data_IF_591106745516
#
_entry.id   IF_591106745516
#
_cell.length_a   1.000
_cell.length_b   1.000
_cell.length_c   1.000
_cell.angle_alpha   90.00
_cell.angle_beta   90.00
_cell.angle_gamma   90.00
#
_symmetry.space_group_name_H-M   'P 1'
#
loop_
_entity.id
_entity.type
_entity.pdbx_description
1 polymer ?
#
# COMPACT_ATOMS: atom_id res chain seq x y z
N UNK A 1 10.22 -7.02 4.40
CA UNK A 1 11.48 -6.38 5.06
C UNK A 1 11.36 -5.04 4.79
N UNK A 2 10.57 -4.07 3.91
CA UNK A 2 10.15 -2.50 4.62
C UNK A 2 9.62 -2.48 5.86
N UNK A 3 8.70 -3.01 6.01
CA UNK A 3 7.12 -3.30 6.75
C UNK A 3 8.00 -4.06 7.80
N UNK A 4 8.69 -4.40 8.47
CA UNK A 4 9.07 -5.14 9.44
C UNK A 4 10.44 -4.35 9.72
N UNK A 5 10.87 -3.68 9.06
CA UNK A 5 12.10 -2.21 9.60
C UNK A 5 11.57 -1.29 10.30
N UNK A 6 10.06 -1.25 10.47
CA UNK A 6 9.50 -0.25 10.92
C UNK A 6 8.77 0.78 9.94
N UNK A 7 8.85 0.71 8.78
CA UNK A 7 8.51 1.87 7.84
C UNK A 7 6.95 1.68 7.63
N UNK A 8 6.21 3.54 7.26
CA UNK A 8 4.99 2.73 7.46
C UNK A 8 4.17 3.33 8.77
N UNK A 9 4.70 2.84 9.78
CA UNK A 9 4.62 3.00 11.02
C UNK A 9 4.30 4.54 11.46
N UNK A 10 2.74 4.72 11.74
CA UNK A 10 2.90 5.96 13.00
C UNK A 10 3.45 6.08 14.01
N UNK A 11 3.84 5.58 14.65
CA UNK A 11 4.38 5.25 16.14
C UNK A 11 5.93 5.52 16.31
N UNK A 12 6.77 5.97 14.77
CA UNK A 12 8.08 5.98 14.62
C UNK A 12 8.70 7.79 13.62
N UNK A 13 8.24 8.32 14.64
CA UNK A 13 8.75 9.63 13.73
C UNK A 13 9.54 9.57 12.84
N UNK A 14 10.60 8.85 12.40
CA UNK A 14 11.92 9.00 11.88
C UNK A 14 11.03 7.90 10.70
N UNK A 15 10.87 7.15 10.49
CA UNK A 15 10.27 6.07 9.87
C UNK A 15 8.34 5.91 9.52
N UNK A 16 8.17 7.13 10.13
CA UNK A 16 6.90 7.69 9.60
C UNK A 16 6.04 7.19 7.91
N UNK A 17 4.98 7.59 7.49
CA UNK A 17 4.62 7.72 5.94
C UNK A 17 3.59 6.48 5.79
N UNK A 18 3.97 6.36 4.62
CA UNK A 18 3.25 5.08 3.92
C UNK A 18 4.43 4.44 2.94
N UNK A 19 4.31 3.16 3.01
CA UNK A 19 5.33 2.25 1.68
C UNK A 19 3.96 2.43 0.61
N UNK A 20 4.87 2.94 -0.31
CA UNK A 20 3.79 2.79 -1.84
C UNK A 20 4.86 1.78 -2.68
N UNK A 21 3.88 0.96 -3.27
CA UNK A 21 4.59 -0.15 -4.65
C UNK A 21 3.77 0.49 -5.64
N UNK A 22 4.55 0.55 -6.90
CA UNK A 22 3.94 1.06 -8.13
C UNK A 22 3.92 -0.18 -8.95
N UNK A 23 2.75 -0.65 -9.59
CA UNK A 23 2.55 -1.50 -10.45
C UNK A 23 2.21 -0.77 -11.78
N UNK A 24 2.55 -1.68 -13.11
CA UNK A 24 1.98 -1.02 -14.41
C UNK A 24 0.85 -1.86 -14.60
N UNK A 25 -0.18 -2.29 -14.17
CA UNK A 25 -1.08 -3.23 -14.17
C UNK A 25 -2.00 -3.22 -13.28
N UNK A 26 -3.74 -2.77 -13.65
CA UNK A 26 -4.37 -2.99 -12.62
C UNK A 26 -4.42 -4.41 -12.05
N UNK A 27 -4.35 -5.35 -12.61
CA UNK A 27 -4.48 -6.59 -11.84
C UNK A 27 -3.06 -7.33 -11.41
N UNK A 28 -2.04 -6.60 -11.27
CA UNK A 28 -1.13 -6.95 -10.51
C UNK A 28 -1.26 -5.94 -9.19
N UNK A 29 -1.62 -4.94 -9.38
CA UNK A 29 -1.88 -4.19 -7.84
C UNK A 29 -2.96 -4.77 -6.99
N UNK A 30 -4.16 -5.48 -7.74
CA UNK A 30 -4.68 -6.20 -6.90
C UNK A 30 -4.27 -7.71 -6.37
N UNK A 31 -3.75 -8.04 -7.12
CA UNK A 31 -2.87 -9.69 -6.89
C UNK A 31 -1.90 -9.43 -5.90
N UNK A 32 -1.09 -8.72 -6.55
CA UNK A 32 0.12 -8.49 -5.10
C UNK A 32 -0.21 -7.94 -3.70
N UNK A 33 -1.22 -6.76 -3.75
CA UNK A 33 -1.69 -6.13 -2.39
C UNK A 33 -2.60 -7.45 -1.63
N UNK A 34 -3.34 -8.75 -2.35
CA UNK A 34 -3.88 -9.47 -1.76
C UNK A 34 -3.14 -10.66 -1.45
N UNK A 35 -1.51 -10.83 -2.06
CA UNK A 35 -0.96 -12.15 -1.90
C UNK A 35 -0.12 -11.42 -0.68
N UNK A 36 0.98 -10.07 -0.21
CA UNK A 36 1.23 -9.22 0.65
C UNK A 36 0.30 -9.68 2.42
N UNK A 37 -0.79 -9.04 1.99
CA UNK A 37 -1.49 -9.25 3.37
C UNK A 37 -1.62 -10.17 3.29
N UNK A 38 -1.85 -11.54 2.96
CA UNK A 38 -1.87 -12.78 3.12
C UNK A 38 -0.62 -13.81 3.97
N UNK A 39 0.54 -13.16 3.13
CA UNK A 39 1.63 -13.42 3.40
C UNK A 39 1.95 -12.58 4.86
N UNK A 40 2.21 -11.57 5.25
CA UNK A 40 2.31 -10.39 6.15
C UNK A 40 0.72 -11.26 7.42
N UNK A 41 -0.03 -11.74 7.32
CA UNK A 41 -1.15 -11.96 8.24
C UNK A 41 -1.85 -10.92 8.65
N UNK A 42 -1.95 -9.98 7.63
CA UNK A 42 -2.64 -8.62 7.99
C UNK A 42 -3.87 -8.46 7.16
N UNK A 43 -4.35 -7.42 7.58
CA UNK A 43 -6.04 -7.50 6.94
C UNK A 43 -5.58 -6.14 5.58
N UNK A 44 -6.53 -6.94 4.12
CA UNK A 44 -6.47 -5.91 3.02
C UNK A 44 -7.68 -4.91 3.41
N UNK A 45 -7.32 -3.66 2.93
CA UNK A 45 -7.91 -2.68 3.17
C UNK A 45 -7.77 -1.95 4.66
N UNK A 46 -6.95 -2.36 5.70
CA UNK A 46 -6.66 -1.73 7.21
C UNK A 46 -5.06 -1.78 6.80
N UNK A 47 -4.23 -2.70 7.16
CA UNK A 47 -2.95 -2.19 6.96
C UNK A 47 -2.10 -1.99 6.04
N UNK A 48 -2.74 -3.38 5.10
CA UNK A 48 -2.12 -3.15 3.40
C UNK A 48 -3.56 -3.02 2.56
N UNK A 49 -3.24 -2.13 1.41
CA UNK A 49 -4.06 -1.41 0.57
C UNK A 49 -4.20 -1.24 -0.31
N UNK A 50 -4.90 -0.74 -1.51
CA UNK A 50 -4.72 -0.59 -3.04
C UNK A 50 -5.21 0.32 -3.35
N UNK A 51 -5.00 0.96 -4.58
CA UNK A 51 -5.73 1.95 -5.12
C UNK A 51 -5.58 1.95 -6.87
N UNK A 52 -6.25 2.08 -7.39
CA UNK A 52 -6.19 1.76 -8.98
C UNK A 52 -7.30 2.89 -9.47
N UNK A 53 -7.58 2.92 -10.53
CA UNK A 53 -8.27 4.60 -11.18
C UNK A 53 -9.61 4.56 -10.87
N UNK A 54 -10.27 3.39 -10.54
CA UNK A 54 -11.78 3.15 -10.50
C UNK A 54 -11.66 2.34 -9.41
N UNK A 55 -11.29 1.61 -8.39
CA UNK A 55 -11.10 0.86 -7.35
C UNK A 55 -10.02 1.12 -6.08
N UNK A 56 -10.65 1.45 -4.72
CA UNK A 56 -9.42 1.65 -3.79
C UNK A 56 -10.17 1.16 -2.57
N UNK A 57 -9.13 0.64 -1.91
CA UNK A 57 -9.61 -0.10 -1.00
C UNK A 57 -8.42 -0.19 -0.21
N UNK A 58 -8.81 1.13 0.64
CA UNK A 58 -7.21 1.42 2.11
C UNK A 58 -8.02 2.07 3.24
N UNK A 59 -7.56 2.04 4.09
CA UNK A 59 -8.08 1.91 5.64
C UNK A 59 -7.25 3.45 5.87
N UNK A 60 -7.35 3.76 7.47
CA UNK A 60 -6.87 5.14 7.82
C UNK A 60 -5.45 4.55 8.30
N UNK A 61 -5.34 3.35 9.13
CA UNK A 61 -4.32 2.86 9.51
C UNK A 61 -3.57 2.11 8.28
N UNK A 62 -3.39 2.42 6.83
CA UNK A 62 -2.41 1.53 5.91
C UNK A 62 -0.86 1.64 6.14
N UNK A 63 -0.58 0.59 6.28
CA UNK A 63 1.68 1.30 6.30
C UNK A 63 1.35 0.81 4.70
N UNK A 64 0.98 0.18 4.26
CA UNK A 64 1.28 -0.42 2.57
C UNK A 64 -0.09 0.15 1.58
N UNK A 65 0.74 0.88 0.36
CA UNK A 65 -0.49 0.83 -0.23
C UNK A 65 0.05 0.01 -1.90
N UNK A 66 -0.13 -0.25 -2.54
CA UNK A 66 -0.37 -0.75 -3.75
C UNK A 66 -1.00 0.31 -4.93
N UNK A 67 -0.49 0.66 -5.77
CA UNK A 67 -1.08 1.30 -6.82
C UNK A 67 -0.56 1.44 -8.31
N UNK A 68 -1.50 1.96 -9.47
CA UNK A 68 -1.08 1.86 -10.39
C UNK A 68 -0.10 3.21 -10.66
N UNK A 69 1.66 3.68 -11.67
CA UNK A 69 1.95 4.69 -12.09
C UNK A 69 1.27 6.03 -11.84
N UNK A 70 -0.06 5.68 -12.92
CA UNK A 70 -0.87 7.13 -12.70
C UNK A 70 -1.69 7.13 -11.72
N UNK A 71 -1.64 6.72 -10.71
CA UNK A 71 -2.21 6.64 -9.54
C UNK A 71 -1.40 7.64 -8.60
N UNK A 72 0.27 7.29 -8.65
CA UNK A 72 0.72 7.73 -7.93
C UNK A 72 1.36 9.09 -8.64
N UNK A 73 1.33 9.45 -9.68
CA UNK A 73 1.49 10.77 -10.78
C UNK A 73 0.21 11.64 -10.00
N UNK A 74 -0.77 10.88 -9.87
CA UNK A 74 -1.71 12.04 -10.19
C UNK A 74 -2.30 12.27 -8.46
N UNK A 75 -0.89 11.27 -7.40
CA UNK A 75 -0.66 12.14 -6.22
C UNK A 75 0.20 13.19 -5.71
N UNK A 76 0.80 13.32 -6.85
CA UNK A 76 2.27 14.40 -6.84
C UNK A 76 2.01 15.79 -7.49
N UNK A 77 0.68 15.53 -8.28
CA UNK A 77 0.08 16.96 -8.79
C UNK A 77 -0.64 17.37 -8.02
#
# INVERSE_FOLDING_TARGET
FLYEAGFGSKECLARGGLIGITQPRRVAVLATAKRVAYELGLKLGKEVGFQVRHDKRMGECSSIKFMTDGILLREIQ
#
